data_IF_372904169220
#
_entry.id   IF_372904169220
#
_cell.length_a   1.000
_cell.length_b   1.000
_cell.length_c   1.000
_cell.angle_alpha   90.00
_cell.angle_beta   90.00
_cell.angle_gamma   90.00
#
_symmetry.space_group_name_H-M   'P 1'
#
loop_
_entity.id
_entity.type
_entity.pdbx_description
1 polymer ?
#
# COMPACT_ATOMS: atom_id res chain seq x y z
N UNK A 1 48.77 26.59 -17.96
CA UNK A 1 50.31 27.68 -17.53
C UNK A 1 49.67 27.95 -15.64
N UNK A 2 50.18 26.84 -14.96
CA UNK A 2 50.11 27.35 -13.58
C UNK A 2 51.37 27.99 -12.96
N UNK A 3 51.12 29.05 -12.28
CA UNK A 3 51.99 30.04 -11.13
C UNK A 3 52.04 29.56 -10.30
N UNK A 4 53.50 28.38 -9.76
CA UNK A 4 54.02 28.56 -8.93
C UNK A 4 54.35 29.92 -7.85
N UNK A 5 54.20 29.72 -6.54
CA UNK A 5 54.75 30.72 -5.49
C UNK A 5 55.44 30.24 -4.62
N UNK A 6 56.30 29.52 -3.65
CA UNK A 6 56.73 29.33 -2.91
C UNK A 6 56.77 29.33 -1.45
N UNK A 7 57.18 29.17 -0.39
CA UNK A 7 57.95 29.34 0.64
C UNK A 7 57.32 30.20 2.00
N UNK A 8 57.44 29.49 2.73
CA UNK A 8 57.89 29.81 4.07
C UNK A 8 57.64 29.33 5.58
N UNK A 9 58.91 28.60 6.14
CA UNK A 9 58.87 27.52 7.17
C UNK A 9 59.88 28.70 8.51
N UNK A 10 59.13 28.95 9.54
CA UNK A 10 59.40 28.68 11.21
C UNK A 10 58.21 28.49 11.60
N UNK A 11 58.73 28.83 13.15
CA UNK A 11 59.72 28.56 14.54
C UNK A 11 59.41 27.87 15.13
N UNK A 12 60.22 26.93 15.94
CA UNK A 12 60.25 26.56 17.43
C UNK A 12 59.68 27.00 18.15
N UNK A 13 59.01 25.84 19.42
CA UNK A 13 58.90 26.28 21.05
C UNK A 13 58.87 25.34 21.93
N UNK A 14 60.08 24.76 22.59
CA UNK A 14 59.64 23.83 23.85
C UNK A 14 59.26 24.77 25.20
N UNK A 15 58.34 23.37 25.56
CA UNK A 15 58.39 24.17 27.10
C UNK A 15 58.01 22.52 27.73
N UNK A 16 59.13 22.22 28.75
CA UNK A 16 58.67 20.84 30.01
C UNK A 16 57.92 21.39 31.11
N UNK A 17 57.40 20.21 31.61
CA UNK A 17 57.27 19.90 32.96
C UNK A 17 55.87 20.17 33.81
N UNK A 18 55.46 20.05 34.00
CA UNK A 18 55.33 19.34 35.63
C UNK A 18 54.24 18.03 35.78
N UNK A 19 54.51 17.43 36.70
CA UNK A 19 53.66 16.25 37.56
C UNK A 19 53.18 16.76 38.42
N UNK A 20 51.38 16.21 38.14
CA UNK A 20 50.68 16.29 39.57
C UNK A 20 49.98 14.97 39.58
N UNK A 21 50.40 14.22 41.11
CA UNK A 21 49.78 12.78 40.84
C UNK A 21 48.39 13.08 41.64
N UNK A 22 47.42 12.77 41.49
CA UNK A 22 46.41 12.55 42.15
C UNK A 22 45.72 10.93 41.64
N UNK A 23 46.31 10.63 43.32
CA UNK A 23 45.27 9.46 43.79
C UNK A 23 44.04 9.42 43.65
N UNK A 24 42.74 8.80 43.35
CA UNK A 24 41.91 8.77 43.46
C UNK A 24 41.38 6.99 43.40
N UNK A 25 41.32 6.66 44.57
CA UNK A 25 40.86 5.46 44.99
C UNK A 25 39.49 5.02 44.27
N UNK A 26 38.58 5.14 42.97
CA UNK A 26 37.32 4.54 43.36
C UNK A 26 37.41 3.14 42.57
N UNK A 27 37.19 1.79 42.88
CA UNK A 27 36.54 0.85 41.95
C UNK A 27 35.47 0.70 41.56
N UNK A 28 35.34 0.93 39.97
CA UNK A 28 34.05 0.62 39.68
C UNK A 28 34.11 0.30 37.83
N UNK A 29 35.31 -0.79 37.60
CA UNK A 29 35.50 -1.30 36.39
C UNK A 29 34.13 -2.60 36.16
N UNK A 30 33.46 -2.22 35.23
CA UNK A 30 32.34 -2.40 34.66
C UNK A 30 31.19 -1.40 34.32
N UNK A 31 31.15 -0.79 33.26
CA UNK A 31 30.32 0.06 32.74
C UNK A 31 31.16 0.41 31.45
N UNK A 32 31.72 0.48 30.97
CA UNK A 32 32.24 0.36 29.40
C UNK A 32 32.09 -0.24 28.42
N UNK A 33 31.79 -1.45 29.12
CA UNK A 33 31.31 -2.57 27.66
C UNK A 33 30.07 -2.59 27.31
N UNK A 34 28.94 -2.50 28.22
CA UNK A 34 27.51 -1.92 27.95
C UNK A 34 26.82 -0.96 26.81
N UNK A 35 27.96 0.59 26.95
CA UNK A 35 27.51 1.27 26.34
C UNK A 35 28.03 0.85 24.40
N UNK A 36 28.77 0.37 24.10
CA UNK A 36 29.44 -0.19 22.70
C UNK A 36 28.33 -0.95 22.04
N UNK A 37 27.80 -2.01 23.24
CA UNK A 37 26.49 -2.75 22.73
C UNK A 37 25.12 -2.36 22.00
N UNK A 38 25.02 -1.42 22.65
CA UNK A 38 23.90 -0.52 22.34
C UNK A 38 23.19 0.28 20.73
N UNK A 39 24.74 0.22 20.57
CA UNK A 39 24.88 0.90 18.84
C UNK A 39 25.35 0.00 18.34
N UNK A 40 25.40 -1.33 18.26
CA UNK A 40 26.12 -2.31 17.97
C UNK A 40 25.67 -2.63 16.26
N UNK A 41 25.82 -2.78 15.26
CA UNK A 41 24.80 -3.21 14.35
C UNK A 41 24.47 -4.16 13.91
N UNK A 42 24.65 -5.34 15.53
CA UNK A 42 23.68 -6.25 15.58
C UNK A 42 22.52 -6.69 16.20
N UNK A 43 22.52 -5.31 16.71
CA UNK A 43 21.53 -4.97 17.68
C UNK A 43 20.33 -3.82 16.71
N UNK A 44 20.71 -3.24 16.22
CA UNK A 44 20.42 -2.38 14.89
C UNK A 44 19.63 -2.87 14.02
N UNK A 45 20.32 -4.09 14.00
CA UNK A 45 19.91 -5.22 12.13
C UNK A 45 18.40 -6.39 12.87
N UNK A 46 18.37 -6.66 14.29
CA UNK A 46 17.70 -7.67 15.13
C UNK A 46 16.34 -6.67 15.71
N UNK A 47 16.15 -5.35 15.62
CA UNK A 47 15.67 -4.41 15.67
C UNK A 47 14.75 -4.43 14.34
N UNK A 48 15.48 -3.70 13.50
CA UNK A 48 14.97 -3.89 12.15
C UNK A 48 14.39 -4.15 11.67
N UNK A 49 14.94 -5.66 11.89
CA UNK A 49 14.39 -7.05 11.14
C UNK A 49 12.94 -7.39 12.07
N UNK A 50 12.41 -6.87 13.21
CA UNK A 50 11.04 -6.69 14.09
C UNK A 50 10.71 -5.74 13.00
N UNK A 51 10.85 -4.88 13.09
CA UNK A 51 10.07 -3.75 12.11
C UNK A 51 9.45 -4.23 10.72
N UNK A 52 10.42 -4.33 9.87
CA UNK A 52 10.11 -5.61 8.84
C UNK A 52 9.55 -6.46 8.70
N UNK A 53 9.50 -7.43 9.67
CA UNK A 53 8.12 -8.50 9.93
C UNK A 53 6.90 -7.91 10.57
N UNK A 54 7.14 -6.97 11.17
CA UNK A 54 5.49 -6.31 12.06
C UNK A 54 5.02 -5.40 10.67
N UNK A 55 5.43 -4.97 9.35
CA UNK A 55 5.12 -3.80 8.45
C UNK A 55 3.95 -5.05 7.34
N UNK A 56 3.36 -4.27 7.29
CA UNK A 56 2.25 -4.95 6.51
C UNK A 56 2.98 -5.31 4.70
N UNK A 57 2.93 -6.76 4.34
CA UNK A 57 3.55 -7.07 2.69
C UNK A 57 4.71 -6.98 3.15
N UNK A 58 5.44 -6.98 4.13
CA UNK A 58 7.12 -6.70 4.58
C UNK A 58 7.66 -5.73 4.02
N UNK A 59 7.21 -4.81 3.72
CA UNK A 59 7.18 -3.08 3.03
C UNK A 59 7.81 -2.07 4.47
N UNK A 60 8.98 -1.50 4.12
CA UNK A 60 9.65 -0.76 4.99
C UNK A 60 10.25 -0.06 4.91
N UNK A 61 8.94 1.39 5.08
CA UNK A 61 10.21 3.05 5.20
C UNK A 61 11.20 3.39 5.83
N UNK A 62 12.21 3.42 5.08
CA UNK A 62 13.89 3.62 5.67
C UNK A 62 13.90 5.12 6.73
N UNK A 63 13.29 5.46 6.01
CA UNK A 63 12.84 7.26 6.81
C UNK A 63 12.57 6.92 8.18
N UNK A 64 11.20 6.37 8.07
CA UNK A 64 10.62 5.79 9.25
C UNK A 64 11.35 4.71 10.23
N UNK A 65 11.82 4.15 10.05
CA UNK A 65 12.99 2.94 10.23
C UNK A 65 14.05 3.79 10.91
N UNK A 66 14.71 4.75 10.27
CA UNK A 66 15.80 6.00 10.86
C UNK A 66 15.34 6.29 12.41
N UNK A 67 14.32 6.74 12.09
CA UNK A 67 13.78 7.61 13.58
C UNK A 67 13.27 6.27 14.71
N UNK A 68 12.49 5.57 14.24
CA UNK A 68 11.80 4.86 14.94
C UNK A 68 13.25 4.11 15.99
N UNK A 69 14.56 3.55 15.16
CA UNK A 69 16.16 3.17 15.75
C UNK A 69 17.04 3.95 16.47
N UNK A 70 16.39 6.01 16.36
CA UNK A 70 16.88 6.93 16.59
C UNK A 70 18.38 6.63 16.31
N UNK A 71 18.43 6.30 14.86
CA UNK A 71 20.07 6.43 14.25
C UNK A 71 20.23 7.16 13.26
N UNK A 72 21.15 7.69 12.21
CA UNK A 72 21.99 8.22 11.28
C UNK A 72 21.26 6.99 10.18
N UNK A 73 20.78 7.88 8.97
CA UNK A 73 20.33 7.26 7.52
C UNK A 73 21.86 6.15 7.01
N UNK A 74 22.67 6.56 7.46
CA UNK A 74 24.14 5.67 7.36
C UNK A 74 23.84 4.74 8.16
N UNK A 75 23.35 4.19 9.07
CA UNK A 75 23.36 2.82 9.54
C UNK A 75 22.13 2.15 9.08
N UNK A 76 21.32 2.76 8.44
CA UNK A 76 20.24 2.24 7.70
C UNK A 76 20.49 1.06 6.20
N UNK A 77 21.43 2.18 5.86
CA UNK A 77 22.40 1.66 4.37
C UNK A 77 23.60 0.60 4.85
N UNK A 78 24.01 0.22 5.97
CA UNK A 78 24.67 -1.11 6.75
C UNK A 78 24.19 -1.84 6.57
N UNK A 79 22.83 -1.66 7.19
CA UNK A 79 22.49 -2.81 7.41
C UNK A 79 21.27 -3.24 6.22
N UNK A 80 21.26 -2.51 5.50
CA UNK A 80 20.16 -3.01 3.72
C UNK A 80 21.50 -3.59 2.82
N UNK A 81 22.45 -3.34 3.21
CA UNK A 81 23.33 -3.96 1.84
C UNK A 81 23.79 -4.88 2.52
N UNK A 82 24.23 -5.02 3.79
CA UNK A 82 24.36 -6.74 4.03
C UNK A 82 23.12 -7.90 3.57
N UNK A 83 21.77 -7.13 4.24
CA UNK A 83 20.19 -7.83 4.14
C UNK A 83 20.64 -8.35 2.22
N UNK A 84 20.41 -6.88 1.71
CA UNK A 84 20.40 -7.40 0.08
C UNK A 84 21.59 -8.24 -0.52
N UNK A 85 22.47 -7.79 -0.02
CA UNK A 85 23.64 -8.87 -0.52
C UNK A 85 23.52 -10.29 0.55
N UNK A 86 22.74 -10.89 0.79
CA UNK A 86 22.53 -12.07 1.48
C UNK A 86 20.90 -12.08 0.67
N UNK A 87 20.28 -11.25 -0.42
CA UNK A 87 19.08 -11.98 -0.87
C UNK A 87 17.78 -12.05 0.25
N UNK A 88 18.21 -11.30 0.89
CA UNK A 88 16.63 -11.48 2.15
C UNK A 88 15.49 -10.31 1.88
N UNK A 89 16.32 -9.30 1.13
CA UNK A 89 15.04 -7.88 0.96
C UNK A 89 15.74 -7.62 -0.52
N UNK A 90 14.54 -6.88 -0.68
CA UNK A 90 14.81 -6.07 -1.80
C UNK A 90 14.35 -4.78 -1.90
N UNK A 91 15.27 -4.09 -2.89
CA UNK A 91 14.45 -2.69 -3.08
C UNK A 91 13.12 -3.09 -3.88
N UNK A 92 12.27 -1.93 -3.27
CA UNK A 92 10.77 -1.95 -3.82
C UNK A 92 10.85 -0.65 -4.33
N UNK A 93 11.26 0.63 -3.65
CA UNK A 93 11.16 2.23 -4.38
C UNK A 93 11.93 2.66 -3.28
N UNK A 94 12.49 4.03 -4.19
CA UNK A 94 13.05 5.22 -3.19
C UNK A 94 12.41 5.28 -1.82
N UNK A 95 13.75 4.96 -0.90
CA UNK A 95 13.32 4.64 0.57
C UNK A 95 12.29 3.66 0.72
N UNK A 96 12.26 2.58 0.41
CA UNK A 96 11.52 1.84 0.54
C UNK A 96 12.09 0.43 0.58
N UNK A 97 12.14 -0.88 1.24
CA UNK A 97 12.39 -2.02 1.51
C UNK A 97 11.44 -3.56 1.42
N UNK A 98 11.67 -4.40 0.65
CA UNK A 98 10.71 -5.08 0.91
C UNK A 98 11.38 -6.77 1.43
N UNK A 99 10.60 -6.81 2.37
CA UNK A 99 11.71 -8.46 2.99
C UNK A 99 10.61 -9.88 1.64
N UNK A 100 11.74 -10.79 1.33
CA UNK A 100 11.79 -11.58 0.11
C UNK A 100 12.17 -13.11 0.97
N UNK A 101 12.82 -12.77 1.74
CA UNK A 101 13.33 -14.00 2.80
C UNK A 101 11.88 -15.02 3.17
N UNK A 102 11.82 -16.75 3.12
CA UNK A 102 11.00 -17.67 2.81
C UNK A 102 10.46 -17.57 4.91
N UNK A 103 10.85 -16.77 5.16
CA UNK A 103 10.04 -16.97 7.11
C UNK A 103 9.03 -16.22 7.21
N UNK A 104 8.41 -15.08 6.43
CA UNK A 104 7.79 -13.84 6.75
C UNK A 104 6.35 -14.39 6.74
N UNK A 105 6.12 -15.59 6.46
CA UNK A 105 4.61 -15.56 6.73
C UNK A 105 4.55 -17.55 7.02
N UNK A 106 3.95 -17.80 8.62
CA UNK A 106 4.07 -19.28 8.49
C UNK A 106 3.16 -19.58 7.57
N UNK A 107 2.94 -21.05 6.40
CA UNK A 107 2.47 -21.76 6.47
C UNK A 107 0.85 -22.08 6.17
N UNK A 108 0.81 -21.62 7.59
CA UNK A 108 -0.74 -21.36 8.05
C UNK A 108 -1.02 -20.13 7.47
N UNK A 109 -0.36 -18.61 8.34
CA UNK A 109 -1.08 -17.61 7.57
C UNK A 109 -0.69 -17.40 6.34
N UNK A 110 -0.58 -17.99 5.13
CA UNK A 110 -0.37 -17.60 3.87
C UNK A 110 -1.66 -18.66 3.42
N UNK A 111 -1.87 -19.96 3.77
CA UNK A 111 -3.16 -20.99 3.76
C UNK A 111 -4.55 -19.66 4.10
N UNK A 112 -4.34 -19.28 5.68
CA UNK A 112 -5.88 -18.46 5.39
C UNK A 112 -5.31 -17.49 5.08
N UNK A 113 -5.01 -16.48 4.37
CA UNK A 113 -4.96 -15.63 3.47
C UNK A 113 -4.88 -15.73 2.00
N UNK A 114 -4.58 -17.15 1.46
CA UNK A 114 -4.95 -17.53 -0.06
C UNK A 114 -6.68 -18.30 0.58
N UNK A 115 -7.12 -18.53 1.56
CA UNK A 115 -8.95 -18.97 1.22
C UNK A 115 -9.43 -17.61 1.49
N UNK A 116 -9.13 -16.27 1.97
CA UNK A 116 -9.96 -15.04 2.24
C UNK A 116 -9.58 -14.74 0.76
N UNK A 117 -8.65 -14.54 0.44
CA UNK A 117 -8.56 -14.04 -0.84
C UNK A 117 -9.63 -15.14 -2.14
N UNK A 118 -9.62 -16.35 -1.99
CA UNK A 118 -10.56 -16.99 -2.45
C UNK A 118 -11.76 -16.92 -2.28
N UNK A 119 -12.43 -16.82 -1.36
CA UNK A 119 -13.58 -16.38 -0.85
C UNK A 119 -14.18 -14.75 -0.93
N UNK A 120 -13.23 -14.09 -1.24
CA UNK A 120 -13.78 -13.06 -1.67
C UNK A 120 -13.81 -12.65 -3.18
N UNK A 121 -12.84 -13.42 -4.00
CA UNK A 121 -13.41 -13.83 -5.29
C UNK A 121 -14.16 -14.29 -5.98
N UNK A 122 -14.67 -15.62 -5.14
CA UNK A 122 -16.30 -16.08 -4.87
C UNK A 122 -17.70 -14.66 -5.31
N UNK A 123 -17.68 -13.98 -4.40
CA UNK A 123 -18.06 -13.05 -3.79
C UNK A 123 -18.21 -12.21 -4.70
N UNK A 124 -17.10 -11.44 -5.31
CA UNK A 124 -17.03 -10.23 -6.66
C UNK A 124 -17.09 -10.78 -7.51
N UNK A 125 -16.97 -12.25 -7.76
CA UNK A 125 -17.91 -12.66 -9.29
C UNK A 125 -19.26 -12.66 -9.21
N UNK A 126 -20.14 -13.25 -7.73
CA UNK A 126 -21.24 -13.17 -7.97
C UNK A 126 -21.49 -11.67 -8.04
N UNK A 127 -20.86 -10.37 -7.60
CA UNK A 127 -21.37 -9.65 -7.54
C UNK A 127 -21.80 -8.87 -8.90
N UNK A 128 -20.27 -9.30 -9.67
CA UNK A 128 -20.17 -8.55 -10.94
C UNK A 128 -21.35 -9.20 -11.49
N UNK A 129 -21.58 -10.93 -11.88
CA UNK A 129 -22.46 -11.77 -12.93
C UNK A 129 -23.84 -10.32 -12.44
N UNK A 130 -24.33 -10.49 -11.34
CA UNK A 130 -25.86 -9.40 -10.66
C UNK A 130 -25.97 -8.33 -11.24
N UNK A 131 -24.78 -7.73 -11.46
CA UNK A 131 -24.68 -6.10 -12.47
C UNK A 131 -24.85 -6.43 -13.84
N UNK A 132 -24.22 -7.27 -14.32
CA UNK A 132 -24.27 -7.94 -15.84
C UNK A 132 -25.94 -8.03 -15.69
N UNK A 133 -26.51 -8.89 -15.46
CA UNK A 133 -27.82 -9.23 -15.17
C UNK A 133 -28.82 -8.23 -15.04
N UNK A 134 -28.37 -7.15 -13.88
CA UNK A 134 -29.60 -5.66 -14.02
C UNK A 134 -28.92 -5.32 -15.69
N UNK A 135 -28.22 -5.12 -16.38
CA UNK A 135 -28.05 -4.51 -17.07
C UNK A 135 -28.62 -4.98 -17.95
N UNK A 136 -28.30 -6.43 -18.14
CA UNK A 136 -28.89 -6.92 -19.69
C UNK A 136 -30.82 -6.40 -19.75
N UNK A 137 -31.24 -6.41 -17.80
CA UNK A 137 -32.61 -6.27 -17.41
C UNK A 137 -32.88 -5.20 -18.14
N UNK A 138 -31.89 -3.90 -17.86
CA UNK A 138 -32.65 -1.85 -17.89
C UNK A 138 -32.17 -1.86 -19.60
N UNK A 139 -31.29 -3.14 -20.29
CA UNK A 139 -30.74 -2.84 -21.85
C UNK A 139 -32.35 -3.04 -22.72
N UNK A 140 -32.81 -4.52 -22.43
CA UNK A 140 -33.85 -4.85 -22.71
C UNK A 140 -35.42 -4.11 -22.54
N UNK A 141 -35.44 -3.41 -21.41
CA UNK A 141 -36.65 -2.17 -20.88
C UNK A 141 -36.27 -0.65 -21.63
N UNK A 142 -34.85 -0.16 -22.09
CA UNK A 142 -34.47 0.62 -23.20
C UNK A 142 -35.15 0.44 -24.36
N UNK A 143 -35.00 -0.48 -24.88
CA UNK A 143 -35.17 -1.23 -26.18
C UNK A 143 -36.93 -1.30 -26.28
N UNK A 144 -37.84 -1.84 -25.52
CA UNK A 144 -39.08 -2.19 -25.69
C UNK A 144 -39.38 0.01 -25.50
N UNK A 145 -38.80 0.73 -24.45
CA UNK A 145 -39.45 1.95 -24.57
C UNK A 145 -39.20 2.49 -26.00
N UNK A 146 -38.09 2.43 -26.79
CA UNK A 146 -37.66 2.93 -27.82
C UNK A 146 -38.66 2.29 -29.19
N UNK A 147 -38.41 1.20 -28.66
CA UNK A 147 -39.67 0.13 -30.09
C UNK A 147 -41.26 1.28 -29.92
N UNK A 148 -41.13 1.07 -28.25
CA UNK A 148 -43.33 2.26 -27.93
C UNK A 148 -43.12 3.19 -29.00
N UNK A 149 -41.92 4.45 -28.54
CA UNK A 149 -41.63 5.42 -28.96
C UNK A 149 -41.77 5.65 -30.76
N UNK A 150 -41.05 4.80 -31.11
CA UNK A 150 -41.12 4.63 -32.54
C UNK A 150 -42.73 4.09 -33.56
N UNK A 151 -43.42 3.09 -32.41
CA UNK A 151 -45.03 2.48 -32.77
C UNK A 151 -45.49 3.77 -32.64
N UNK A 152 -45.60 4.65 -31.42
CA UNK A 152 -46.38 5.74 -31.44
C UNK A 152 -46.20 6.90 -32.56
N UNK A 153 -44.69 7.21 -32.69
CA UNK A 153 -44.22 8.04 -34.21
C UNK A 153 -44.85 7.65 -35.04
N UNK A 154 -44.96 6.15 -35.50
CA UNK A 154 -45.45 5.67 -36.66
C UNK A 154 -46.80 5.98 -36.71
N UNK A 155 -47.37 5.28 -35.86
CA UNK A 155 -48.79 5.64 -35.97
C UNK A 155 -49.98 7.07 -35.51
N UNK A 156 -49.26 7.90 -36.26
CA UNK A 156 -49.52 9.53 -35.89
C UNK A 156 -50.90 9.73 -36.13
N UNK A 157 -51.96 8.53 -36.25
CA UNK A 157 -53.80 8.93 -36.26
C UNK A 157 -54.38 7.74 -35.10
N UNK A 158 -53.79 7.25 -33.97
CA UNK A 158 -54.80 7.37 -33.19
C UNK A 158 -55.85 8.06 -32.87
N UNK A 159 -56.88 8.75 -33.25
CA UNK A 159 -58.00 9.47 -32.69
C UNK A 159 -58.77 8.20 -32.98
N UNK A 160 -59.68 8.60 -32.24
CA UNK A 160 -61.04 8.00 -32.07
C UNK A 160 -61.95 8.96 -32.82
N UNK A 161 -62.11 8.45 -34.09
CA UNK A 161 -63.39 9.45 -34.56
C UNK A 161 -64.77 9.37 -33.97
N UNK A 162 -65.49 10.38 -34.25
CA UNK A 162 -66.95 10.09 -33.82
C UNK A 162 -67.41 9.20 -33.98
N UNK A 163 -67.63 8.43 -34.74
CA UNK A 163 -68.19 7.06 -35.52
C UNK A 163 -67.82 5.80 -34.92
N UNK A 164 -66.29 5.99 -34.39
CA UNK A 164 -65.84 4.24 -33.16
C UNK A 164 -66.90 4.47 -32.06
N UNK A 165 -66.78 6.46 -31.59
CA UNK A 165 -67.46 6.15 -30.34
C UNK A 165 -68.88 6.20 -30.72
N UNK A 166 -69.80 6.35 -31.47
CA UNK A 166 -70.89 5.79 -31.76
C UNK A 166 -71.27 4.51 -31.91
N UNK A 167 -69.99 3.19 -32.29
CA UNK A 167 -69.93 2.16 -32.78
C UNK A 167 -69.95 1.39 -31.38
N UNK A 168 -69.39 2.07 -30.38
CA UNK A 168 -69.22 1.35 -29.29
C UNK A 168 -70.28 1.65 -28.32
N UNK A 169 -70.98 2.83 -28.12
CA UNK A 169 -72.11 2.92 -27.90
C UNK A 169 -73.54 1.72 -28.25
N UNK A 170 -73.19 1.37 -29.31
CA UNK A 170 -74.64 0.36 -29.62
C UNK A 170 -74.30 -0.88 -29.46
N UNK A 171 -72.97 -1.20 -29.52
CA UNK A 171 -72.72 -3.03 -28.15
C UNK A 171 -73.13 -2.71 -26.84
N UNK A 172 -73.58 -2.01 -26.35
CA UNK A 172 -74.16 -1.52 -24.92
C UNK A 172 -75.68 -2.20 -24.70
N UNK A 173 -76.54 -1.48 -25.91
CA UNK A 173 -77.16 -1.33 -25.63
C UNK A 173 -78.81 -2.79 -26.36
N UNK A 174 -77.76 -3.44 -26.60
CA UNK A 174 -78.13 -5.02 -27.32
C UNK A 174 -78.48 -6.41 -26.45
N UNK A 175 -77.86 -6.08 -25.17
CA UNK A 175 -77.52 -7.34 -23.51
C UNK A 175 -78.97 -6.64 -22.69
N UNK A 176 -80.31 -6.14 -23.50
CA UNK A 176 -81.33 -6.09 -21.98
C UNK A 176 -82.46 -5.77 -23.11
N UNK A 177 -82.68 -6.99 -23.68
CA UNK A 177 -84.51 -7.45 -23.58
C UNK A 177 -84.20 -9.36 -24.18
N UNK A 178 -85.09 -9.84 -23.51
CA UNK A 178 -85.48 -11.43 -23.70
C UNK A 178 -84.40 -11.74 -22.80
#
# INVERSE_FOLDING_TARGET
>A
MPRSTSLLLTTTTTTSSTTSFHQNNNSNVSSTSNSRYDSSLGLLTKKFIALLKASRHGDLDLNAAAKQLKVQKRRIYDITNVLEGIRLIEKNSKNHVRWIGKDAASPQQKQQQQLELKHRLVTMRKHNLALEQEHDHLMRLKRQTDDHVVHALNHRHCYMTINDLSSSRRIKRTKTSE
#
